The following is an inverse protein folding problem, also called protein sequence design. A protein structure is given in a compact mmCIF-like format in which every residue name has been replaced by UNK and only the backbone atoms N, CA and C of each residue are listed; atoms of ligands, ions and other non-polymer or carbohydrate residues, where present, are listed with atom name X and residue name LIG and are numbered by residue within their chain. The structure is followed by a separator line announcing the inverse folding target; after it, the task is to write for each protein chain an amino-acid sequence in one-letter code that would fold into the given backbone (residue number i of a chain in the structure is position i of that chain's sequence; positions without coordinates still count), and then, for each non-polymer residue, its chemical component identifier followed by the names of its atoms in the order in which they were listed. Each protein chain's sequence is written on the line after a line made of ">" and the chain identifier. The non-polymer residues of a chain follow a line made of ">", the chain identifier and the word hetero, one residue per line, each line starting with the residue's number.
data_IF_549527779175
#
_entry.id   IF_549527779175
#
_cell.length_a   1.000
_cell.length_b   1.000
_cell.length_c   1.000
_cell.angle_alpha   90.00
_cell.angle_beta   90.00
_cell.angle_gamma   90.00
#
_symmetry.space_group_name_H-M   'P 1'
#
loop_
_entity.id
_entity.type
_entity.pdbx_description
1 polymer ?
#
# COMPACT_ATOMS: atom_id res chain seq x y z
N UNK A 1 -30.40 11.95 -23.49
CA UNK A 1 -28.97 12.92 -23.78
C UNK A 1 -28.52 13.66 -22.79
N UNK A 2 -27.48 12.71 -21.91
CA UNK A 2 -26.64 13.03 -20.57
C UNK A 2 -25.93 14.38 -20.89
N UNK A 3 -26.40 15.56 -20.91
CA UNK A 3 -25.37 16.88 -20.54
C UNK A 3 -24.37 16.97 -19.62
N UNK A 4 -23.42 16.58 -19.24
CA UNK A 4 -22.47 16.21 -18.73
C UNK A 4 -22.28 17.67 -17.73
N UNK A 5 -22.44 18.81 -18.43
CA UNK A 5 -22.26 20.26 -17.85
C UNK A 5 -23.20 20.62 -17.27
N UNK A 6 -24.89 20.38 -17.15
CA UNK A 6 -25.68 20.79 -16.83
C UNK A 6 -25.66 19.86 -15.47
N UNK A 7 -25.06 18.69 -15.06
CA UNK A 7 -25.19 18.28 -13.96
C UNK A 7 -24.39 18.53 -13.05
N UNK A 8 -23.16 18.72 -13.45
CA UNK A 8 -21.63 19.29 -12.14
C UNK A 8 -22.02 20.97 -12.15
N UNK A 9 -22.89 21.53 -12.43
CA UNK A 9 -23.41 22.69 -12.26
C UNK A 9 -24.40 22.71 -10.91
N UNK A 10 -25.04 21.52 -10.48
CA UNK A 10 -26.07 21.44 -9.72
C UNK A 10 -25.83 20.84 -8.22
N UNK A 11 -24.73 19.95 -8.24
CA UNK A 11 -24.34 19.28 -7.08
C UNK A 11 -22.33 19.50 -7.09
N UNK A 12 -21.73 20.83 -6.80
CA UNK A 12 -20.79 20.75 -6.60
C UNK A 12 -19.79 19.87 -5.85
N UNK A 13 -20.54 19.50 -5.05
CA UNK A 13 -19.61 18.52 -3.52
C UNK A 13 -19.75 16.98 -4.49
N UNK A 14 -20.76 16.50 -4.61
CA UNK A 14 -20.88 14.96 -5.40
C UNK A 14 -20.12 14.84 -6.48
N UNK A 15 -19.88 16.26 -8.04
CA UNK A 15 -19.19 16.11 -8.62
C UNK A 15 -17.54 16.20 -8.55
N UNK A 16 -17.27 17.13 -7.22
CA UNK A 16 -15.86 17.21 -6.83
C UNK A 16 -15.33 16.03 -6.41
N UNK A 17 -16.18 15.07 -5.06
CA UNK A 17 -15.91 14.08 -4.70
C UNK A 17 -15.94 12.51 -5.91
N UNK A 18 -16.85 12.58 -7.17
CA UNK A 18 -16.95 11.94 -8.30
C UNK A 18 -15.46 11.89 -9.06
N UNK A 19 -15.04 13.27 -8.61
CA UNK A 19 -13.91 13.50 -9.39
C UNK A 19 -12.43 13.41 -8.39
N UNK A 20 -12.54 13.41 -7.50
CA UNK A 20 -11.19 13.35 -6.42
C UNK A 20 -10.70 11.72 -6.76
N UNK A 21 -11.60 10.76 -6.18
CA UNK A 21 -11.98 9.43 -6.41
C UNK A 21 -11.33 8.54 -8.04
N UNK A 22 -11.56 9.44 -9.08
CA UNK A 22 -11.68 8.98 -10.05
C UNK A 22 -10.12 9.39 -11.10
N UNK A 23 -9.83 10.49 -10.36
CA UNK A 23 -9.00 11.71 -10.79
C UNK A 23 -7.45 11.15 -11.38
N UNK A 24 -6.67 10.30 -10.93
CA UNK A 24 -5.81 9.04 -11.26
C UNK A 24 -6.09 8.34 -13.33
N UNK A 25 -7.33 8.04 -12.89
CA UNK A 25 -8.41 6.99 -14.07
C UNK A 25 -8.30 7.92 -15.27
N UNK A 26 -9.09 9.51 -14.93
CA UNK A 26 -9.17 10.66 -15.96
C UNK A 26 -8.36 11.30 -16.52
N UNK A 27 -7.29 11.00 -15.86
CA UNK A 27 -5.40 11.99 -16.03
C UNK A 27 -4.92 10.80 -16.99
N UNK A 28 -4.59 9.61 -16.57
CA UNK A 28 -4.49 8.71 -17.71
C UNK A 28 -4.90 8.54 -18.87
N UNK A 29 -7.09 8.48 -18.74
CA UNK A 29 -7.20 8.15 -20.02
C UNK A 29 -7.63 9.53 -20.64
N UNK A 30 -7.44 10.71 -20.66
CA UNK A 30 -7.49 11.61 -21.23
C UNK A 30 -6.41 11.82 -22.42
N UNK A 31 -5.47 11.70 -21.94
CA UNK A 31 -4.25 12.01 -23.73
C UNK A 31 -4.65 10.33 -24.17
N UNK A 32 -4.81 9.55 -24.24
CA UNK A 32 -5.25 8.02 -24.65
C UNK A 32 -6.50 8.52 -25.75
N UNK A 33 -7.28 8.87 -24.97
CA UNK A 33 -8.91 9.35 -25.86
C UNK A 33 -8.18 10.60 -27.17
N UNK A 34 -7.15 11.34 -26.86
CA UNK A 34 -6.75 12.39 -27.93
C UNK A 34 -5.90 11.48 -29.01
N UNK A 35 -5.25 10.43 -28.55
CA UNK A 35 -4.42 9.68 -29.58
C UNK A 35 -5.07 8.91 -30.51
N UNK A 36 -5.85 8.11 -29.78
CA UNK A 36 -6.77 6.42 -30.20
C UNK A 36 -7.84 7.02 -30.10
N UNK A 37 -8.40 8.36 -29.60
CA UNK A 37 -10.12 8.01 -29.84
C UNK A 37 -10.83 8.10 -28.47
N UNK A 38 -11.85 8.32 -28.55
CA UNK A 38 -12.77 8.06 -27.15
C UNK A 38 -13.41 6.62 -27.36
N UNK A 39 -12.36 5.69 -27.16
CA UNK A 39 -12.94 4.09 -27.36
C UNK A 39 -12.71 3.38 -26.17
N UNK A 40 -14.34 2.10 -26.12
CA UNK A 40 -13.85 1.63 -24.89
C UNK A 40 -12.25 0.95 -24.53
N UNK A 41 -11.75 0.18 -25.48
CA UNK A 41 -10.09 0.05 -25.48
C UNK A 41 -9.37 1.13 -24.35
N UNK A 42 -9.62 2.16 -25.36
CA UNK A 42 -8.56 3.69 -24.27
C UNK A 42 -9.03 4.05 -22.93
N UNK A 43 -10.05 3.68 -22.84
CA UNK A 43 -10.83 4.06 -21.31
C UNK A 43 -9.99 3.04 -20.47
N UNK A 44 -9.68 2.12 -21.13
CA UNK A 44 -10.13 0.46 -20.16
C UNK A 44 -7.98 -0.04 -20.09
N UNK A 45 -7.35 0.55 -21.05
CA UNK A 45 -6.10 0.50 -21.28
C UNK A 45 -5.43 0.95 -19.57
N UNK A 46 -5.54 2.31 -18.91
CA UNK A 46 -4.95 2.34 -18.04
C UNK A 46 -4.74 0.95 -17.15
N UNK A 47 -5.96 0.59 -16.85
CA UNK A 47 -6.17 -0.17 -15.50
C UNK A 47 -5.66 -1.42 -15.94
N UNK A 48 -6.18 -1.88 -17.57
CA UNK A 48 -5.29 -3.37 -17.38
C UNK A 48 -3.53 -3.51 -17.72
N UNK A 49 -3.24 -2.25 -17.76
CA UNK A 49 -1.81 -2.25 -17.79
C UNK A 49 -1.39 -2.21 -16.07
N UNK A 50 -2.21 -1.31 -15.49
CA UNK A 50 -1.91 -1.41 -13.94
C UNK A 50 -2.21 -2.83 -12.91
N UNK A 51 -3.49 -3.49 -13.64
CA UNK A 51 -3.87 -4.60 -13.15
C UNK A 51 -3.00 -5.88 -13.67
N UNK A 52 -2.01 -5.72 -14.79
CA UNK A 52 -1.67 -6.61 -15.40
C UNK A 52 0.18 -6.52 -14.80
N UNK A 53 0.22 -5.36 -13.79
CA UNK A 53 1.71 -5.25 -13.10
C UNK A 53 1.34 -6.38 -11.83
N UNK A 54 0.48 -6.40 -11.21
CA UNK A 54 -0.38 -7.29 -10.06
C UNK A 54 0.70 -8.21 -9.97
N UNK A 55 0.87 -9.35 -10.91
CA UNK A 55 1.93 -10.46 -10.33
C UNK A 55 3.57 -10.24 -10.12
N UNK A 56 3.90 -8.60 -10.62
CA UNK A 56 5.58 -8.33 -9.92
C UNK A 56 5.48 -7.82 -8.62
N UNK A 57 4.47 -7.75 -7.87
CA UNK A 57 4.65 -7.30 -6.62
C UNK A 57 5.12 -8.64 -5.68
N UNK A 58 4.75 -9.89 -6.51
CA UNK A 58 5.18 -11.23 -6.26
C UNK A 58 6.77 -10.92 -5.86
N UNK A 59 7.25 -10.45 -6.55
CA UNK A 59 8.95 -10.41 -6.68
C UNK A 59 9.28 -9.39 -5.07
N UNK A 60 8.32 -8.84 -4.74
CA UNK A 60 9.00 -7.74 -3.46
C UNK A 60 8.83 -8.73 -2.12
N UNK A 61 7.95 -9.70 -2.58
CA UNK A 61 7.96 -11.14 -1.26
C UNK A 61 9.12 -12.15 -1.59
N UNK A 62 9.77 -12.55 -2.95
CA UNK A 62 10.98 -13.55 -3.15
C UNK A 62 11.80 -13.16 -1.90
N UNK A 63 12.50 -14.20 -1.60
CA UNK A 63 13.62 -14.08 -0.74
C UNK A 63 15.03 -13.60 -1.47
N UNK A 64 15.61 -12.35 -0.83
CA UNK A 64 16.84 -12.11 -1.03
C UNK A 64 17.70 -12.75 -1.00
N UNK A 65 18.36 -12.84 -2.16
CA UNK A 65 19.71 -13.90 -2.09
C UNK A 65 21.02 -13.40 -0.90
N UNK A 66 21.20 -14.49 -0.17
CA UNK A 66 21.66 -14.63 1.41
C UNK A 66 20.65 -13.86 2.31
N UNK A 67 19.40 -13.91 2.50
CA UNK A 67 18.58 -14.29 3.39
C UNK A 67 17.72 -14.82 4.63
N UNK A 68 17.55 -14.70 5.11
CA UNK A 68 16.93 -15.94 6.54
C UNK A 68 15.54 -16.71 6.75
N UNK A 69 15.27 -17.04 4.99
CA UNK A 69 13.80 -17.78 5.32
C UNK A 69 13.05 -17.56 5.08
N UNK A 70 12.84 -16.74 5.80
CA UNK A 70 11.17 -16.14 6.06
C UNK A 70 10.38 -15.51 5.07
N UNK A 71 11.09 -15.32 3.55
CA UNK A 71 10.20 -14.65 2.45
C UNK A 71 9.93 -15.87 1.11
N UNK A 72 9.26 -15.33 0.73
CA UNK A 72 8.84 -17.05 -0.53
C UNK A 72 10.06 -17.27 -1.19
N UNK A 73 9.95 -18.66 -1.03
CA UNK A 73 11.34 -19.41 -2.45
C UNK A 73 10.42 -18.59 -3.74
N UNK A 74 11.63 -19.29 -5.08
CA UNK A 74 11.53 -18.97 -6.14
C UNK A 74 10.02 -19.70 -6.45
N UNK A 75 10.01 -20.51 -6.54
CA UNK A 75 8.83 -21.72 -6.20
C UNK A 75 7.33 -21.18 -6.03
N UNK A 76 7.59 -20.51 -4.68
CA UNK A 76 6.24 -20.02 -4.13
C UNK A 76 5.88 -18.59 -4.57
N UNK A 77 6.72 -17.58 -5.13
CA UNK A 77 6.70 -16.58 -5.57
C UNK A 77 6.23 -16.27 -7.24
N UNK A 78 6.52 -17.90 -7.79
CA UNK A 78 5.80 -18.05 -9.02
C UNK A 78 4.30 -18.36 -9.39
N UNK A 79 3.85 -18.87 -8.16
CA UNK A 79 3.00 -19.14 -7.56
C UNK A 79 1.88 -17.81 -7.26
N UNK A 80 2.48 -17.18 -6.18
CA UNK A 80 2.04 -15.93 -6.13
C UNK A 80 1.43 -15.13 -7.25
N UNK A 81 2.86 -15.18 -8.29
CA UNK A 81 2.11 -14.43 -9.45
C UNK A 81 1.46 -14.68 -10.57
N UNK A 82 1.84 -16.09 -10.68
CA UNK A 82 0.63 -16.73 -10.86
C UNK A 82 -0.77 -16.43 -10.32
N UNK A 83 -1.26 -16.72 -9.31
CA UNK A 83 -2.14 -16.38 -8.43
C UNK A 83 -2.74 -15.11 -8.56
N UNK A 84 -1.93 -14.32 -8.47
CA UNK A 84 -2.19 -13.09 -9.23
C UNK A 84 -2.43 -12.56 -10.52
N UNK A 85 -1.90 -13.18 -11.18
CA UNK A 85 -2.80 -13.24 -12.83
C UNK A 85 -3.25 -13.77 -12.91
N UNK A 86 -4.33 -15.11 -12.76
CA UNK A 86 -5.05 -16.16 -12.83
C UNK A 86 -6.55 -15.18 -11.83
N UNK A 87 -6.52 -14.53 -10.75
CA UNK A 87 -7.20 -14.33 -9.92
C UNK A 87 -8.31 -13.76 -10.60
N UNK A 88 -9.92 -14.26 -10.73
CA UNK A 88 -11.17 -14.14 -11.26
C UNK A 88 -11.58 -12.45 -10.89
N UNK A 89 -11.21 -11.57 -10.23
CA UNK A 89 -11.52 -10.20 -9.62
C UNK A 89 -10.54 -9.82 -10.04
N UNK A 90 -9.97 -9.52 -10.12
CA UNK A 90 -9.01 -8.83 -11.13
C UNK A 90 -8.43 -8.73 -12.32
N UNK A 91 -8.79 -10.57 -13.24
CA UNK A 91 -9.36 -10.24 -14.51
C UNK A 91 -10.34 -9.69 -14.91
N UNK A 92 -11.33 -9.89 -14.48
CA UNK A 92 -12.49 -9.34 -14.30
C UNK A 92 -12.85 -7.85 -14.14
N UNK A 93 -12.42 -7.09 -12.99
CA UNK A 93 -12.36 -5.66 -13.00
C UNK A 93 -11.53 -4.77 -13.81
N UNK A 94 -10.47 -5.85 -14.24
CA UNK A 94 -9.60 -5.29 -15.77
C UNK A 94 -9.97 -4.64 -16.78
N UNK A 95 -11.30 -5.14 -17.15
CA UNK A 95 -12.05 -4.67 -18.05
C UNK A 95 -13.05 -3.54 -18.05
N UNK A 96 -12.75 -3.01 -17.13
CA UNK A 96 -13.63 -1.90 -16.88
C UNK A 96 -12.69 -0.58 -16.27
N UNK A 97 -13.67 0.89 -16.86
CA UNK A 97 -12.46 2.19 -16.24
C UNK A 97 -12.80 1.92 -14.74
N UNK A 98 -12.15 0.98 -14.04
CA UNK A 98 -12.73 0.57 -12.45
C UNK A 98 -11.46 1.03 -11.57
N UNK A 99 -11.45 2.15 -10.59
CA UNK A 99 -10.32 2.39 -9.81
C UNK A 99 -10.02 1.31 -8.45
N UNK A 100 -10.51 0.23 -8.53
CA UNK A 100 -10.32 -0.61 -7.69
C UNK A 100 -9.44 -1.47 -8.07
N UNK A 101 -9.50 -1.52 -9.10
CA UNK A 101 -7.88 -2.23 -9.78
C UNK A 101 -6.46 -1.59 -8.89
N UNK A 102 -6.21 -0.27 -9.97
CA UNK A 102 -5.36 0.32 -9.28
C UNK A 102 -5.54 0.78 -7.77
N UNK A 103 -6.43 0.85 -7.34
CA UNK A 103 -6.40 0.87 -5.62
C UNK A 103 -5.56 -0.34 -5.04
N UNK A 104 -5.90 -1.29 -5.57
CA UNK A 104 -5.52 -3.19 -4.79
C UNK A 104 -4.53 -3.02 -5.02
N UNK A 105 -3.83 -2.79 -6.45
CA UNK A 105 -2.45 -2.81 -7.05
C UNK A 105 -1.46 -2.18 -6.39
N UNK A 106 -1.36 -0.65 -6.15
CA UNK A 106 -0.96 0.42 -5.72
C UNK A 106 -1.08 -0.11 -3.95
N UNK A 107 -2.16 -0.42 -3.42
CA UNK A 107 -1.75 -0.88 -2.00
C UNK A 107 -1.07 -2.23 -1.60
N UNK A 108 -0.85 -3.36 -2.58
CA UNK A 108 -0.15 -4.65 -2.62
C UNK A 108 1.34 -3.96 -3.11
N UNK A 109 1.45 -3.34 -3.87
CA UNK A 109 2.88 -2.76 -4.12
C UNK A 109 3.49 -1.91 -2.96
N UNK A 110 2.76 -1.10 -2.01
CA UNK A 110 3.10 -0.38 -0.73
C UNK A 110 3.26 -1.37 0.33
N UNK A 111 2.44 -2.70 0.31
CA UNK A 111 2.62 -3.63 1.84
C UNK A 111 3.81 -4.76 0.89
N UNK A 112 3.92 -4.91 -0.30
CA UNK A 112 5.01 -5.58 -0.90
C UNK A 112 6.99 -4.75 0.15
N UNK A 113 6.58 -3.48 -0.54
CA UNK A 113 7.43 -2.41 -0.24
C UNK A 113 7.65 -2.37 1.26
N UNK A 114 7.07 -2.47 2.30
CA UNK A 114 7.00 -2.24 3.89
C UNK A 114 7.50 -3.37 4.40
N UNK A 115 6.75 -4.90 3.50
CA UNK A 115 7.70 -6.06 4.00
C UNK A 115 9.03 -6.18 3.72
N UNK A 116 9.22 -5.28 2.51
CA UNK A 116 10.72 -5.63 2.26
C UNK A 116 12.20 -4.90 2.65
N UNK A 117 10.95 -3.58 3.59
CA UNK A 117 11.98 -2.32 4.35
C UNK A 117 11.71 -3.53 5.44
N UNK A 118 11.62 -3.90 5.92
CA UNK A 118 11.29 -4.49 7.17
C UNK A 118 12.36 -5.71 7.13
N UNK A 119 12.35 -6.89 5.84
CA UNK A 119 13.18 -7.64 5.50
C UNK A 119 14.88 -7.52 4.91
N UNK A 120 14.56 -6.49 5.09
CA UNK A 120 16.43 -5.97 4.14
C UNK A 120 16.71 -5.14 5.29
N UNK A 121 15.98 -4.18 5.64
CA UNK A 121 16.52 -3.49 7.07
C UNK A 121 16.56 -2.08 6.05
N UNK A 122 16.38 -2.07 5.03
CA UNK A 122 16.80 -0.61 3.50
C UNK A 122 15.66 0.30 3.56
N UNK A 123 15.98 1.11 3.89
CA UNK A 123 15.29 2.50 4.09
C UNK A 123 14.52 3.02 2.52
N UNK A 124 15.69 2.66 1.38
CA UNK A 124 15.12 3.03 0.32
C UNK A 124 13.31 2.49 0.08
N UNK A 125 13.10 1.16 0.75
CA UNK A 125 12.04 0.60 0.65
C UNK A 125 10.89 1.53 1.07
N UNK A 126 11.00 1.78 2.18
CA UNK A 126 10.35 3.01 3.02
C UNK A 126 9.47 3.82 2.23
N UNK A 127 10.14 4.50 1.54
CA UNK A 127 10.13 5.10 0.25
C UNK A 127 9.99 5.08 -0.91
N UNK A 128 9.69 3.79 -1.38
CA UNK A 128 8.99 3.09 -2.09
C UNK A 128 7.45 2.75 -1.38
N UNK A 129 7.56 2.53 -0.53
CA UNK A 129 6.07 2.17 0.19
C UNK A 129 5.40 3.01 0.37
N UNK A 130 6.03 4.74 0.71
CA UNK A 130 5.47 6.19 0.45
C UNK A 130 4.82 6.21 -0.89
N UNK A 131 5.79 5.85 -2.11
CA UNK A 131 4.87 6.19 -3.25
C UNK A 131 4.00 5.66 -4.01
N UNK A 132 4.03 4.48 -3.63
CA UNK A 132 2.97 3.80 -4.01
C UNK A 132 1.33 3.55 -3.07
N UNK A 133 1.78 4.11 -1.28
CA UNK A 133 0.66 4.46 -1.15
C UNK A 133 0.16 6.18 -1.33
N UNK A 134 1.23 6.90 -1.98
CA UNK A 134 0.01 8.17 -2.56
C UNK A 134 -0.76 8.13 -3.53
N UNK A 135 0.29 6.91 -4.57
CA UNK A 135 -0.63 6.36 -6.03
C UNK A 135 -2.08 5.83 -5.68
N UNK A 136 -1.98 5.39 -4.10
CA UNK A 136 -3.53 4.23 -4.20
C UNK A 136 -4.51 5.86 -3.69
N UNK A 137 -4.21 6.80 -3.16
CA UNK A 137 -4.95 7.86 -2.53
C UNK A 137 -5.99 8.73 -3.52
N UNK A 138 -5.17 9.03 -4.83
CA UNK A 138 -6.38 9.76 -5.63
C UNK A 138 -7.19 8.68 -6.37
N UNK A 139 -7.00 7.00 -6.51
CA UNK A 139 -7.60 6.26 -6.70
C UNK A 139 -9.14 5.79 -6.26
N UNK A 140 -9.42 6.06 -5.03
CA UNK A 140 -10.74 5.44 -4.18
C UNK A 140 -10.94 6.78 -3.09
N UNK A 141 -12.03 7.05 -2.97
CA UNK A 141 -12.64 7.73 -1.60
C UNK A 141 -12.69 7.61 0.03
N UNK A 142 -12.78 5.98 -0.29
CA UNK A 142 -12.41 5.19 0.74
C UNK A 142 -11.18 4.68 1.34
N UNK A 143 -10.02 5.07 0.92
CA UNK A 143 -8.80 4.53 0.51
C UNK A 143 -8.16 4.55 1.85
N UNK A 144 -8.81 5.43 2.69
CA UNK A 144 -8.65 5.84 3.96
C UNK A 144 -9.39 4.35 5.10
N UNK A 145 -10.14 3.69 4.62
CA UNK A 145 -10.83 2.25 5.16
C UNK A 145 -9.88 1.31 4.83
N UNK A 146 -8.86 1.34 3.79
CA UNK A 146 -8.59 0.13 3.64
C UNK A 146 -6.65 0.48 4.42
N UNK A 147 -6.73 1.60 4.59
CA UNK A 147 -5.50 2.10 5.48
C UNK A 147 -5.77 1.81 6.71
N UNK A 148 -6.94 2.30 7.27
CA UNK A 148 -7.34 1.41 8.99
C UNK A 148 -7.42 -0.68 8.56
N UNK A 149 -7.63 -0.93 7.62
CA UNK A 149 -7.57 -2.46 7.77
C UNK A 149 -5.98 -2.64 7.42
N UNK A 150 -5.43 -2.19 6.90
CA UNK A 150 -3.70 -2.76 7.05
C UNK A 150 -3.41 -2.03 8.44
N UNK A 151 -3.53 -1.41 8.97
CA UNK A 151 -3.20 -0.70 10.72
C UNK A 151 -3.56 -2.23 11.94
N UNK A 152 -5.16 -2.40 10.95
CA UNK A 152 -5.56 -3.69 11.82
C UNK A 152 -4.95 -4.88 12.01
N UNK A 153 -4.46 -5.64 10.45
CA UNK A 153 -3.95 -6.35 10.19
C UNK A 153 -2.48 -6.37 10.72
N UNK A 154 -1.73 -5.19 10.74
CA UNK A 154 -0.72 -5.24 11.59
C UNK A 154 -0.65 -5.03 13.05
N UNK A 155 -1.34 -4.91 13.67
CA UNK A 155 -1.73 -4.94 15.18
C UNK A 155 -2.40 -6.56 15.32
N UNK A 156 -2.90 -7.11 14.84
CA UNK A 156 -3.09 -8.64 14.35
C UNK A 156 -1.86 -9.17 14.48
N UNK A 157 -1.02 -8.87 13.53
CA UNK A 157 0.59 -9.75 13.10
C UNK A 157 1.46 -9.63 14.49
N UNK A 158 1.40 -8.61 14.83
CA UNK A 158 2.05 -8.13 16.10
C UNK A 158 1.73 -8.80 16.99
N UNK A 159 0.60 -9.11 17.64
CA UNK A 159 -0.31 -9.72 18.35
C UNK A 159 -0.80 -11.22 18.38
N UNK A 160 -0.35 -11.43 17.18
CA UNK A 160 -0.24 -13.44 16.95
C UNK A 160 0.91 -14.28 17.59
N UNK A 161 2.36 -14.04 17.81
CA UNK A 161 2.93 -14.58 18.60
C UNK A 161 2.51 -15.28 20.20
N UNK A 162 1.59 -14.00 20.51
CA UNK A 162 1.45 -13.92 22.20
C UNK A 162 -0.11 -15.04 22.13
N UNK A 163 -0.93 -15.03 21.18
CA UNK A 163 -2.29 -15.65 20.67
C UNK A 163 -1.68 -17.43 20.84
N UNK A 164 -0.14 -17.52 19.93
CA UNK A 164 0.20 -19.33 19.94
C UNK A 164 0.83 -19.60 21.70
N UNK A 165 1.70 -18.45 21.78
CA UNK A 165 2.16 -19.12 23.09
C UNK A 165 1.39 -19.13 24.16
N UNK A 166 0.25 -18.64 24.56
CA UNK A 166 -0.79 -18.85 25.32
C UNK A 166 -1.63 -19.72 25.07
N UNK A 167 -1.78 -20.53 24.00
CA UNK A 167 -2.34 -21.52 23.62
C UNK A 167 -1.34 -22.83 24.10
N UNK A 168 -0.29 -22.74 23.99
CA UNK A 168 0.76 -24.22 23.46
C UNK A 168 1.45 -24.29 25.66
N UNK A 169 1.09 -23.27 26.13
CA UNK A 169 1.87 -23.34 27.28
C UNK A 169 1.18 -22.89 28.54
N UNK A 170 -0.27 -23.08 28.48
CA UNK A 170 -1.43 -22.75 29.34
C UNK A 170 -1.42 -21.68 30.25
N UNK A 171 -0.51 -20.80 30.01
CA UNK A 171 0.01 -20.48 31.46
C UNK A 171 0.14 -18.83 30.26
N UNK A 172 -1.17 -17.57 31.09
CA UNK A 172 -1.32 -16.04 31.07
C UNK A 172 0.49 -15.35 30.96
N UNK A 173 1.22 -16.01 32.20
CA UNK A 173 2.42 -14.90 31.95
C UNK A 173 3.80 -15.31 30.62
N UNK A 174 3.28 -16.28 29.46
CA UNK A 174 3.72 -16.76 28.60
C UNK A 174 3.66 -15.76 27.94
N UNK A 175 2.03 -15.91 27.79
CA UNK A 175 1.52 -14.85 26.47
C UNK A 175 1.75 -13.63 26.22
N UNK A 176 1.99 -12.93 27.70
CA UNK A 176 1.77 -11.64 28.20
C UNK A 176 3.68 -10.84 27.85
N UNK A 177 4.71 -12.00 28.46
CA UNK A 177 5.82 -11.64 27.72
C UNK A 177 6.27 -11.48 26.11
N UNK A 178 5.40 -12.65 25.52
CA UNK A 178 5.85 -12.78 24.03
C UNK A 178 5.26 -11.59 23.59
N UNK A 179 3.90 -10.94 23.90
CA UNK A 179 3.08 -10.09 23.71
C UNK A 179 4.48 -8.38 23.78
N UNK A 180 4.67 -8.68 25.01
CA UNK A 180 5.85 -7.63 25.09
C UNK A 180 6.88 -7.71 24.39
N UNK A 181 7.26 -8.80 23.91
CA UNK A 181 8.57 -8.74 23.01
C UNK A 181 8.39 -8.44 21.78
N UNK A 182 7.30 -8.50 21.32
CA UNK A 182 6.76 -8.91 19.58
C UNK A 182 6.93 -7.16 19.97
N UNK A 183 5.52 -6.32 20.69
CA UNK A 183 5.64 -5.06 20.14
C UNK A 183 6.98 -4.28 20.59
N UNK A 184 8.08 -4.58 21.24
CA UNK A 184 9.13 -4.28 21.70
C UNK A 184 9.89 -4.35 19.91
N UNK A 185 9.56 -4.99 19.28
CA UNK A 185 10.54 -5.29 18.54
C UNK A 185 9.68 -4.52 17.39
N UNK A 186 8.65 -4.94 17.16
CA UNK A 186 8.22 -3.52 16.32
C UNK A 186 7.92 -2.21 16.46
N UNK A 187 8.28 -1.82 17.69
CA UNK A 187 8.60 -0.31 18.38
C UNK A 187 10.32 -0.02 17.56
N UNK A 188 11.37 -1.46 17.81
CA UNK A 188 12.49 -0.89 17.01
C UNK A 188 12.52 -1.06 15.72
N UNK A 189 11.68 -1.72 15.22
CA UNK A 189 11.92 -2.02 13.55
C UNK A 189 10.81 0.08 12.99
N UNK A 190 10.20 0.54 13.89
CA UNK A 190 9.55 1.48 13.29
C UNK A 190 10.54 2.80 13.76
N UNK A 191 11.14 2.60 14.73
CA UNK A 191 12.21 3.58 15.23
C UNK A 191 13.44 4.00 14.39
N UNK A 192 13.98 2.24 13.85
CA UNK A 192 15.46 2.31 12.61
C UNK A 192 14.60 3.03 11.55
N UNK A 193 13.18 2.64 10.87
CA UNK A 193 12.72 3.26 9.74
C UNK A 193 12.09 4.48 10.06
N UNK A 194 12.12 4.99 11.15
CA UNK A 194 11.96 6.29 11.28
C UNK A 194 12.81 7.83 10.28
N UNK A 195 13.83 7.70 10.33
CA UNK A 195 14.70 8.87 9.27
C UNK A 195 14.48 8.69 8.39
N UNK A 196 13.60 7.47 7.94
CA UNK A 196 13.11 7.65 6.18
C UNK A 196 12.00 8.11 5.82
N UNK A 197 10.87 8.27 6.66
CA UNK A 197 9.42 8.45 7.12
C UNK A 197 9.59 9.66 6.43
N UNK A 198 10.17 10.56 6.40
CA UNK A 198 10.14 12.18 5.80
C UNK A 198 9.99 11.88 4.42
N UNK A 199 11.41 11.44 4.02
CA UNK A 199 10.94 10.72 2.70
C UNK A 199 10.18 10.25 1.49
N UNK A 200 9.76 9.11 2.52
CA UNK A 200 8.35 8.63 2.23
C UNK A 200 7.49 9.37 1.84
N UNK A 201 7.25 10.09 3.06
CA UNK A 201 5.92 11.23 3.19
C UNK A 201 6.16 11.95 1.84
N UNK A 202 7.21 12.58 1.18
CA UNK A 202 7.45 13.67 0.67
C UNK A 202 7.30 12.95 -1.19
N UNK A 203 7.63 11.67 -1.11
CA UNK A 203 7.23 10.59 -2.00
C UNK A 203 5.93 9.97 -2.30
N UNK A 204 5.30 10.33 -1.46
CA UNK A 204 4.03 9.71 -1.52
C UNK A 204 3.07 11.21 -1.85
N UNK A 205 3.66 12.22 -1.52
CA UNK A 205 2.90 13.07 -1.91
C UNK A 205 2.88 13.69 -3.21
N UNK A 206 4.36 13.40 -4.08
CA UNK A 206 3.90 13.39 -5.72
C UNK A 206 3.06 13.58 -6.05
N UNK A 207 2.47 11.93 -6.27
CA UNK A 207 1.58 11.31 -6.60
C UNK A 207 -0.23 12.51 -6.38
N UNK A 208 0.12 12.31 -5.15
CA UNK A 208 -1.43 12.83 -4.34
C UNK A 208 -1.70 14.26 -5.10
N UNK A 209 -0.66 15.24 -5.01
CA UNK A 209 -0.51 16.68 -5.12
C UNK A 209 -0.43 16.58 -7.00
N UNK A 210 0.00 15.74 -7.85
CA UNK A 210 -0.09 15.61 -9.17
C UNK A 210 -1.61 15.29 -9.56
N UNK A 211 -2.44 14.31 -8.96
CA UNK A 211 -3.71 14.03 -9.53
C UNK A 211 -4.92 14.76 -8.71
N UNK A 212 -4.30 15.48 -7.43
CA UNK A 212 -5.38 15.80 -6.84
C UNK A 212 -5.38 17.31 -7.13
N UNK A 213 -4.56 17.94 -7.20
CA UNK A 213 -4.09 19.66 -7.39
C UNK A 213 -5.43 20.06 -8.43
N UNK A 214 -5.70 21.07 -8.35
CA UNK A 214 -6.69 21.57 -9.53
C UNK A 214 -5.92 22.09 -10.50
N UNK A 215 -6.99 21.93 -11.54
CA UNK A 215 -6.39 22.56 -13.06
C UNK A 215 -6.97 23.29 -13.71
N UNK A 216 -7.41 24.65 -13.32
CA UNK A 216 -8.47 25.69 -14.05
C UNK A 216 -8.04 27.21 -13.54
N UNK A 217 -8.61 27.88 -14.30
CA UNK A 217 -8.01 29.51 -14.07
C UNK A 217 -8.79 30.28 -12.83
N UNK A 218 -9.61 29.54 -12.26
CA UNK A 218 -10.70 29.79 -10.95
C UNK A 218 -10.08 29.32 -9.70
N UNK A 219 -9.52 30.79 -9.58
CA UNK A 219 -8.94 31.72 -8.02
C UNK A 219 -8.28 30.47 -7.27
N UNK A 220 -8.16 29.37 -7.59
CA UNK A 220 -7.37 28.34 -6.61
C UNK A 220 -5.88 28.01 -7.04
N UNK A 221 -4.93 27.73 -6.34
CA UNK A 221 -3.19 27.77 -6.80
C UNK A 221 -3.52 26.25 -7.24
N UNK A 222 -3.57 26.35 -8.58
CA UNK A 222 -3.38 25.57 -9.52
C UNK A 222 -2.03 25.14 -10.07
N UNK A 223 -2.33 23.61 -10.58
CA UNK A 223 -0.74 23.28 -10.64
C UNK A 223 -0.08 23.53 -11.67
N UNK A 224 -0.61 24.07 -12.69
CA UNK A 224 -0.31 25.10 -13.78
C UNK A 224 0.40 27.00 -13.31
N UNK A 225 -0.15 26.92 -12.50
CA UNK A 225 0.08 28.15 -11.84
C UNK A 225 1.22 27.96 -11.23
N UNK A 226 1.16 27.40 -10.23
CA UNK A 226 2.70 26.90 -9.66
C UNK A 226 3.32 26.57 -10.71
N UNK A 227 3.25 25.78 -11.86
CA UNK A 227 4.77 25.54 -11.87
C UNK A 227 4.99 26.98 -13.74
N UNK A 228 4.35 27.44 -13.53
CA UNK A 228 4.65 28.94 -14.33
C UNK A 228 5.47 29.97 -13.29
N UNK A 229 5.21 29.67 -11.81
CA UNK A 229 5.67 30.86 -10.55
C UNK A 229 4.78 31.56 -10.58
N UNK A 230 3.68 31.65 -10.82
CA UNK A 230 2.52 32.40 -10.03
C UNK A 230 1.88 32.04 -9.02
N UNK A 231 1.50 31.18 -8.77
CA UNK A 231 1.18 30.55 -6.84
C UNK A 231 2.22 29.94 -6.20
N UNK A 232 2.34 29.86 -5.55
CA UNK A 232 3.08 29.02 -3.95
C UNK A 232 3.03 27.82 -4.15
N UNK A 233 4.30 27.34 -4.33
CA UNK A 233 4.25 25.94 -3.87
C UNK A 233 3.66 25.38 -2.74
N UNK A 234 3.71 25.64 -1.69
CA UNK A 234 2.87 25.46 -0.49
C UNK A 234 1.52 25.45 -0.37
N UNK A 235 0.77 26.43 -0.98
CA UNK A 235 -0.22 26.88 -0.82
C UNK A 235 -1.30 25.81 -2.18
N UNK A 236 -0.21 25.16 -3.38
CA UNK A 236 -0.98 23.96 -4.05
C UNK A 236 -0.71 22.89 -3.10
N UNK A 237 -0.08 22.60 -2.22
CA UNK A 237 0.26 21.44 -1.83
C UNK A 237 -0.96 21.45 -0.36
N UNK A 238 -1.04 22.44 0.08
CA UNK A 238 -2.03 22.96 1.27
C UNK A 238 -3.92 22.65 0.09
N UNK A 239 -3.80 22.83 -0.71
CA UNK A 239 -4.73 23.36 -1.46
C UNK A 239 -5.19 21.24 -1.59
N UNK A 240 -4.36 21.23 -2.65
CA UNK A 240 -4.25 19.61 -2.67
C UNK A 240 -4.25 18.60 -1.63
N UNK A 241 -4.16 18.38 -0.80
CA UNK A 241 -4.09 17.58 0.83
C UNK A 241 -5.02 18.54 1.68
N UNK A 242 -5.28 19.43 2.66
CA UNK A 242 -6.08 19.90 3.58
C UNK A 242 -7.40 20.12 2.77
N UNK A 243 -7.60 20.93 2.13
CA UNK A 243 -8.43 21.46 0.95
C UNK A 243 -9.44 19.81 0.55
N UNK A 244 -8.58 19.02 -0.39
CA UNK A 244 -8.92 17.73 -0.78
C UNK A 244 -9.86 17.28 0.57
N UNK A 245 -8.95 17.34 1.89
CA UNK A 245 -9.92 16.61 2.76
C UNK A 245 -10.92 17.34 3.63
N UNK A 246 -11.07 18.30 3.34
CA UNK A 246 -12.03 19.64 4.34
C UNK A 246 -13.35 19.44 3.14
N UNK A 247 -12.89 19.14 1.91
CA UNK A 247 -13.88 19.04 0.91
C UNK A 247 -14.69 17.56 1.01
N UNK A 248 -14.30 16.82 1.47
CA UNK A 248 -14.35 15.22 1.44
C UNK A 248 -15.00 15.38 2.98
N UNK A 249 -14.27 16.24 4.17
CA UNK A 249 -15.19 15.73 5.59
C UNK A 249 -16.31 16.45 5.72
N UNK A 250 -16.38 17.48 4.40
CA UNK A 250 -17.98 18.07 4.32
C UNK A 250 -18.94 17.67 3.68
N UNK A 251 -18.34 16.16 2.69
CA UNK A 251 -19.41 15.92 1.62
C UNK A 251 -19.84 14.67 2.90
N UNK A 252 -21.34 14.07 1.59
CA UNK A 252 -22.21 13.34 2.20
C UNK A 252 -21.50 11.96 2.80
N UNK A 253 -19.99 12.21 3.13
CA UNK A 253 -19.83 10.54 3.82
C UNK A 253 -19.83 11.20 5.36
N UNK A 254 -19.54 12.57 5.93
CA UNK A 254 -20.09 12.52 7.22
C UNK A 254 -21.49 13.19 7.61
N UNK A 255 -22.01 13.75 6.88
CA UNK A 255 -23.32 14.29 6.61
C UNK A 255 -24.53 12.78 7.64
N UNK A 256 -25.31 13.19 8.61
CA UNK A 256 -26.50 12.34 8.86
C UNK A 256 -27.30 11.65 7.66
N UNK A 257 -26.98 10.30 7.11
CA UNK A 257 -28.15 9.87 6.44
C UNK A 257 -29.23 9.18 6.74
N UNK A 258 -30.07 9.59 6.27
CA UNK A 258 -31.91 9.12 6.30
C UNK A 258 -32.21 7.37 5.88
N UNK A 259 -30.62 6.45 5.99
CA UNK A 259 -30.79 4.85 5.24
C UNK A 259 -30.40 4.15 6.78
N UNK A 260 -31.59 3.36 6.81
CA UNK A 260 -30.89 2.78 8.23
C UNK A 260 -30.08 1.35 7.79
N UNK A 261 -28.86 1.67 8.60
CA UNK A 261 -27.52 1.32 8.96
C UNK A 261 -28.08 -0.66 9.23
N UNK A 262 -29.21 -0.57 10.05
CA UNK A 262 -29.47 -2.19 9.95
C UNK A 262 -29.82 -3.14 8.96
N UNK A 263 -30.59 -2.15 8.14
CA UNK A 263 -30.91 -3.35 6.92
C UNK A 263 -29.97 -3.61 6.18
N UNK A 264 -28.50 -2.71 5.96
CA UNK A 264 -27.68 -2.92 5.23
C UNK A 264 -26.53 -3.92 6.09
N UNK A 265 -26.57 -3.65 7.18
CA UNK A 265 -25.58 -4.66 7.97
C UNK A 265 -26.34 -6.24 7.96
N UNK A 266 -27.57 -6.28 7.76
CA UNK A 266 -28.39 -7.54 7.63
C UNK A 266 -28.03 -8.38 6.76
N UNK A 267 -28.22 -7.03 5.27
CA UNK A 267 -28.18 -7.77 3.75
C UNK A 267 -26.23 -8.23 3.87
N UNK A 268 -25.74 -7.45 4.43
CA UNK A 268 -24.02 -7.63 4.83
C UNK A 268 -23.94 -9.04 5.22
N UNK A 269 -24.44 -9.32 6.46
CA UNK A 269 -24.42 -10.65 7.52
C UNK A 269 -24.88 -11.83 6.36
N UNK A 270 -26.46 -11.50 5.77
CA UNK A 270 -26.58 -13.11 4.70
C UNK A 270 -25.72 -12.73 3.60
N UNK A 271 -25.10 -11.81 3.42
CA UNK A 271 -24.02 -11.83 2.22
C UNK A 271 -23.00 -12.89 2.32
N UNK A 272 -22.06 -12.44 3.86
CA UNK A 272 -21.51 -13.39 4.50
C UNK A 272 -21.56 -14.78 4.88
N UNK A 273 -22.33 -14.78 5.24
CA UNK A 273 -23.46 -16.11 5.91
C UNK A 273 -23.36 -16.89 4.53
N UNK A 274 -24.22 -17.07 3.36
CA UNK A 274 -24.40 -17.64 2.60
C UNK A 274 -23.52 -17.69 1.48
N UNK A 275 -22.47 -15.99 1.39
CA UNK A 275 -21.37 -16.37 -0.04
C UNK A 275 -20.44 -16.39 0.28
N UNK A 276 -19.95 -16.34 1.68
CA UNK A 276 -18.58 -16.26 2.56
C UNK A 276 -18.44 -17.88 3.16
N UNK A 277 -19.20 -19.02 3.07
CA UNK A 277 -19.35 -19.93 3.96
C UNK A 277 -17.98 -20.94 3.57
N UNK A 278 -17.75 -21.08 1.75
CA UNK A 278 -16.51 -21.47 1.76
C UNK A 278 -15.23 -20.74 2.11
N UNK A 279 -15.31 -19.37 2.18
CA UNK A 279 -14.21 -18.57 2.20
C UNK A 279 -13.72 -18.88 3.63
N UNK A 280 -15.05 -19.04 4.72
CA UNK A 280 -14.40 -19.03 6.10
C UNK A 280 -14.36 -20.81 6.51
N UNK A 281 -14.85 -21.33 5.73
CA UNK A 281 -14.84 -23.05 6.10
C UNK A 281 -13.22 -23.50 5.56
N UNK A 282 -12.66 -22.83 4.41
CA UNK A 282 -11.25 -22.58 3.73
C UNK A 282 -10.65 -22.11 5.11
N UNK A 283 -11.09 -20.99 5.43
CA UNK A 283 -10.07 -19.77 6.39
C UNK A 283 -9.92 -20.98 7.51
N UNK A 284 -11.26 -21.37 8.35
CA UNK A 284 -11.66 -21.84 9.61
C UNK A 284 -10.45 -23.34 9.66
N UNK A 285 -10.29 -24.49 8.09
CA UNK A 285 -9.59 -25.52 7.93
C UNK A 285 -8.22 -24.97 7.76
N UNK A 286 -7.66 -23.79 6.89
CA UNK A 286 -6.58 -23.11 7.05
C UNK A 286 -5.66 -22.99 8.55
N UNK A 287 -6.81 -21.99 9.23
CA UNK A 287 -6.51 -21.93 10.91
C UNK A 287 -5.81 -23.17 11.57
N UNK A 288 -7.65 -24.03 11.30
CA UNK A 288 -7.10 -25.21 12.03
C UNK A 288 -5.61 -25.89 11.66
N UNK A 289 -5.22 -25.77 10.63
CA UNK A 289 -4.21 -26.61 9.92
C UNK A 289 -3.15 -25.88 10.44
N UNK A 290 -3.14 -25.07 10.42
CA UNK A 290 -2.01 -23.92 10.75
C UNK A 290 -1.26 -23.64 12.60
N UNK A 291 -2.76 -23.65 13.29
CA UNK A 291 -2.61 -23.93 14.69
C UNK A 291 -2.26 -25.68 15.14
N UNK A 292 -2.27 -26.64 14.34
CA UNK A 292 -1.73 -27.74 14.12
C UNK A 292 -0.14 -28.28 13.98
N UNK A 293 0.23 -27.77 12.83
CA UNK A 293 1.10 -27.72 12.03
C UNK A 293 1.47 -26.12 11.68
N UNK A 294 2.11 -25.15 12.42
CA UNK A 294 2.50 -23.70 12.06
C UNK A 294 3.27 -23.67 10.88
N UNK A 295 2.56 -22.84 9.89
CA UNK A 295 3.57 -22.76 8.50
C UNK A 295 5.02 -21.56 8.84
N UNK A 296 5.35 -21.19 7.75
CA UNK A 296 6.88 -20.55 8.23
C UNK A 296 6.05 -19.41 8.21
N UNK A 297 5.92 -18.68 9.45
CA UNK A 297 5.67 -17.49 9.44
C UNK A 297 6.00 -16.22 8.70
N UNK A 298 5.64 -16.04 7.88
CA UNK A 298 5.94 -15.06 6.55
C UNK A 298 6.36 -13.74 7.44
N UNK A 299 5.75 -12.84 7.50
CA UNK A 299 5.40 -11.44 8.43
C UNK A 299 5.26 -11.65 9.48
N UNK A 300 4.79 -12.62 10.33
CA UNK A 300 5.11 -12.54 11.88
C UNK A 300 6.57 -12.98 12.02
N UNK A 301 7.07 -13.79 10.96
CA UNK A 301 8.67 -14.21 11.32
C UNK A 301 9.35 -12.95 11.67
N UNK A 302 8.85 -11.70 10.59
CA UNK A 302 10.13 -10.73 10.56
C UNK A 302 9.73 -9.78 11.84
N UNK A 303 8.70 -10.00 12.37
CA UNK A 303 8.75 -9.10 13.73
C UNK A 303 9.48 -9.60 14.67
N UNK A 304 8.83 -10.94 15.13
CA UNK A 304 8.75 -12.06 15.56
C UNK A 304 9.83 -12.62 16.27
N UNK A 305 10.82 -12.93 14.89
CA UNK A 305 11.78 -13.90 15.10
C UNK A 305 13.36 -13.20 15.02
N UNK A 306 14.65 -12.86 15.67
CA UNK A 306 15.51 -12.12 15.70
C UNK A 306 15.61 -11.44 14.52
N UNK A 307 15.86 -9.78 14.90
CA UNK A 307 16.40 -9.51 13.13
C UNK A 307 17.88 -9.61 13.36
N UNK A 308 18.05 -9.92 12.29
CA UNK A 308 19.41 -9.48 12.28
C UNK A 308 19.95 -8.43 12.59
N UNK A 309 21.02 -8.27 13.68
CA UNK A 309 21.80 -6.95 13.86
C UNK A 309 21.73 -5.94 12.88
N UNK A 310 20.50 -4.98 13.12
CA UNK A 310 20.56 -3.96 11.73
C UNK A 310 22.21 -3.43 11.80
N UNK A 311 22.36 -3.34 10.59
CA UNK A 311 23.71 -2.59 10.16
C UNK A 311 24.08 -1.63 11.18
N UNK A 312 24.84 -1.79 12.11
CA UNK A 312 25.31 -0.27 13.03
C UNK A 312 25.86 0.58 11.94
N UNK A 313 24.88 1.81 12.20
CA UNK A 313 25.32 3.27 11.53
C UNK A 313 27.14 3.18 12.31
N UNK A 314 28.28 2.61 11.95
CA UNK A 314 29.12 2.98 12.15
C UNK A 314 30.20 2.34 11.45
N UNK A 315 31.35 2.98 10.81
CA UNK A 315 32.60 2.88 10.46
C UNK A 315 33.65 2.10 9.76
N UNK A 316 32.76 0.38 9.91
CA UNK A 316 33.48 -0.30 9.61
C UNK A 316 33.74 -0.92 8.06
N UNK A 317 32.79 0.07 7.16
CA UNK A 317 32.75 -0.44 5.68
C UNK A 317 33.69 0.35 5.27
N UNK A 318 34.64 1.61 5.67
CA UNK A 318 35.27 2.68 4.94
C UNK A 318 36.99 1.69 5.49
N UNK A 319 37.03 1.80 6.87
CA UNK A 319 38.07 0.58 7.25
C UNK A 319 38.52 -0.56 6.73
N UNK A 320 37.75 -1.15 5.83
CA UNK A 320 37.96 -2.72 5.37
C UNK A 320 38.13 -2.29 4.07
N UNK A 321 37.53 -1.39 3.26
CA UNK A 321 38.01 -0.67 1.66
C UNK A 321 39.36 -0.25 2.10
N UNK A 322 39.90 0.42 2.91
CA UNK A 322 41.13 1.20 3.20
C UNK A 322 42.03 -0.41 2.77
N UNK A 323 41.67 -0.93 4.25
CA UNK A 323 42.58 -2.25 4.64
C UNK A 323 42.99 -3.39 3.28
N UNK A 324 42.25 -2.96 2.08
CA UNK A 324 41.80 -3.78 0.83
C UNK A 324 42.61 -2.89 -0.07
N UNK A 325 42.75 -1.80 0.24
CA UNK A 325 43.27 -0.62 -1.08
C UNK A 325 45.08 -0.58 -0.60
N UNK A 326 45.30 -1.25 0.44
CA UNK A 326 46.70 -0.60 1.13
C UNK A 326 47.14 -1.65 1.01
N UNK A 327 46.70 -3.26 1.14
CA UNK A 327 46.86 -4.26 0.07
C UNK A 327 47.51 -4.60 -1.43
N UNK A 328 46.50 -4.19 -2.18
CA UNK A 328 46.61 -4.15 -3.83
C UNK A 328 48.25 -3.36 -3.80
N UNK A 329 48.07 -2.06 -3.03
CA UNK A 329 49.81 -1.31 -3.23
C UNK A 329 50.43 -2.02 -2.86
N UNK A 330 50.90 -2.55 -2.02
CA UNK A 330 51.94 -3.18 -1.93
C UNK A 330 52.15 -4.34 -2.85
N UNK A 331 51.48 -5.07 -2.75
CA UNK A 331 51.45 -6.31 -3.52
C UNK A 331 52.00 -5.38 -5.71
N UNK A 332 51.85 -4.56 -5.86
CA UNK A 332 52.15 -3.69 -7.09
C UNK A 332 53.60 -3.37 -6.92
N UNK A 333 53.90 -2.95 -5.11
CA UNK A 333 55.23 -2.27 -5.17
C UNK A 333 56.33 -3.65 -5.21
N UNK A 334 56.14 -4.46 -4.84
CA UNK A 334 57.27 -5.73 -4.48
C UNK A 334 56.68 -6.84 -5.84
N UNK A 335 57.06 -6.36 -7.22
CA UNK A 335 56.44 -7.37 -8.32
C UNK A 335 57.40 -6.07 -9.76
#
# INVERSE_FOLDING_TARGET
>A
MFHPVRWARRRPVAAVLALTALSLLLRLVAPLFERLGPTAFAARLPVALIGGFAPLAALLFRRPAGGDGRLLDDAESVVLAGLLAVTPGSVYYSRFMRSDVPLAVFALFALGFAVRALATGRRRHVVAAGLFAGLAVPTKENVVLYAACALGAAAVAVGWPAVVAGRRSATTARAASTLRRSTARAGEAVRYHLPAVPLAVLAALVPVVFFLAPRGPVGDPALGAALAGDAGWLALVERATAGTWETFASSHWTGGRSHSYLIYAGKLWFVLLVGALPVVVGAGYASSRELREPSRPLVVGLIALRPRPLPRTGGGGVRRRVAAGQRLIRSVRDA
#
